data_IF_163465166834
#
_entry.id   IF_163465166834
#
_cell.length_a   1.000
_cell.length_b   1.000
_cell.length_c   1.000
_cell.angle_alpha   90.00
_cell.angle_beta   90.00
_cell.angle_gamma   90.00
#
_symmetry.space_group_name_H-M   'P 1'
#
loop_
_entity.id
_entity.type
_entity.pdbx_description
1 polymer ?
#
# COMPACT_ATOMS: atom_id res chain seq x y z
N UNK A 1 5.05 8.16 11.38
CA UNK A 1 5.44 8.20 10.17
C UNK A 1 4.81 9.63 9.46
N UNK A 2 3.24 9.54 8.68
CA UNK A 2 3.09 10.70 7.95
C UNK A 2 3.38 12.25 8.76
N UNK A 3 3.11 11.66 10.14
CA UNK A 3 4.13 13.31 10.63
C UNK A 3 5.72 13.95 11.05
N UNK A 4 6.60 12.82 11.26
CA UNK A 4 7.56 12.71 10.72
C UNK A 4 7.76 12.67 9.53
N UNK A 5 7.20 12.79 8.25
CA UNK A 5 7.55 13.01 6.78
C UNK A 5 7.50 14.15 6.75
N UNK A 6 6.39 14.56 7.71
CA UNK A 6 5.99 16.57 7.38
C UNK A 6 6.77 17.01 7.66
N UNK A 7 7.44 16.64 8.90
CA UNK A 7 8.77 17.52 9.75
C UNK A 7 9.72 17.46 8.83
N UNK A 8 10.09 16.13 7.96
CA UNK A 8 10.94 16.03 6.93
C UNK A 8 10.80 17.24 5.96
N UNK A 9 9.79 17.56 5.82
CA UNK A 9 9.73 18.46 4.45
C UNK A 9 9.14 17.69 3.10
N UNK A 10 8.36 16.75 3.35
CA UNK A 10 7.55 15.98 2.51
C UNK A 10 6.30 16.40 2.63
N UNK A 11 5.63 16.78 1.52
CA UNK A 11 4.33 17.67 1.12
C UNK A 11 3.53 16.82 0.33
N UNK A 12 2.30 16.82 1.38
CA UNK A 12 1.31 15.53 1.02
C UNK A 12 0.86 14.99 0.06
N UNK A 13 0.53 15.94 -1.08
CA UNK A 13 0.39 15.69 -2.26
C UNK A 13 2.05 15.05 -3.41
N UNK A 14 3.02 14.69 -2.17
CA UNK A 14 4.32 13.61 -2.96
C UNK A 14 4.17 12.78 -1.83
N UNK A 15 2.99 12.06 -1.00
CA UNK A 15 2.51 11.09 -0.58
C UNK A 15 1.99 9.84 -0.69
N UNK A 16 2.12 8.49 -1.10
CA UNK A 16 1.09 7.93 -1.61
C UNK A 16 0.97 6.76 -0.06
N UNK A 17 -0.17 6.49 -0.23
CA UNK A 17 -0.86 5.36 0.73
C UNK A 17 -1.76 4.35 -0.10
N UNK A 18 -0.81 3.09 0.02
CA UNK A 18 -1.25 2.04 -0.57
C UNK A 18 -1.59 0.75 -0.09
N UNK A 19 -2.97 -0.07 -0.23
CA UNK A 19 -3.27 -0.63 0.57
C UNK A 19 -4.07 -2.22 -0.40
N UNK A 20 -3.93 -3.34 -0.47
CA UNK A 20 -4.34 -4.67 -0.97
C UNK A 20 -5.99 -4.93 -1.72
N UNK A 21 -6.48 -4.00 -1.07
CA UNK A 21 -8.07 -4.32 -1.62
C UNK A 21 -8.92 -2.82 -1.17
N UNK A 22 -9.76 -2.84 -1.46
CA UNK A 22 -10.75 -1.42 -0.94
C UNK A 22 -11.54 -1.92 0.01
N UNK A 23 -11.65 -3.24 0.72
CA UNK A 23 -11.76 -3.39 2.28
C UNK A 23 -10.77 -2.69 3.09
N UNK A 24 -9.63 -2.26 2.75
CA UNK A 24 -9.03 -1.58 3.37
C UNK A 24 -8.58 -0.43 3.54
N UNK A 25 -8.87 0.49 2.23
CA UNK A 25 -9.20 1.79 2.04
C UNK A 25 -10.02 2.86 3.50
N UNK A 26 -10.70 2.45 3.91
CA UNK A 26 -10.93 2.94 5.41
C UNK A 26 -9.94 3.21 6.27
N UNK A 27 -9.16 2.05 7.02
CA UNK A 27 -7.83 2.04 7.66
C UNK A 27 -7.02 3.45 6.65
N UNK A 28 -6.37 3.19 5.91
CA UNK A 28 -5.95 4.04 4.70
C UNK A 28 -6.15 5.75 4.98
N UNK A 29 -7.56 5.52 4.84
CA UNK A 29 -8.21 6.74 5.05
C UNK A 29 -7.97 7.42 6.67
N UNK A 30 -8.25 6.50 7.29
CA UNK A 30 -8.41 6.76 9.21
C UNK A 30 -6.75 6.83 9.69
N UNK A 31 -5.61 6.28 8.71
CA UNK A 31 -4.04 7.09 9.04
C UNK A 31 -3.67 8.10 8.57
N UNK A 32 -4.48 8.59 7.40
CA UNK A 32 -4.20 9.55 6.99
C UNK A 32 -4.70 10.77 7.54
N UNK A 33 -6.10 10.94 8.28
CA UNK A 33 -6.89 11.42 8.97
C UNK A 33 -6.36 11.98 10.44
N UNK A 34 -5.58 10.83 10.84
CA UNK A 34 -4.86 10.87 12.68
C UNK A 34 -3.66 11.05 12.36
N UNK A 35 -3.28 11.11 10.88
CA UNK A 35 -1.81 12.44 11.14
C UNK A 35 -1.95 13.63 10.54
N UNK A 36 -3.41 13.96 10.75
CA UNK A 36 -4.21 15.53 10.52
C UNK A 36 -3.57 16.11 9.25
N UNK A 37 -3.74 15.28 7.44
CA UNK A 37 -3.17 15.06 6.82
C UNK A 37 -5.28 15.10 6.13
N UNK A 38 -5.30 15.44 4.72
CA UNK A 38 -5.77 15.13 4.20
C UNK A 38 -6.33 13.71 2.84
N UNK A 39 -6.93 13.13 2.66
CA UNK A 39 -6.42 12.35 1.62
C UNK A 39 -7.64 12.30 0.47
N UNK A 40 -6.89 12.20 -0.90
CA UNK A 40 -7.49 12.07 -1.87
C UNK A 40 -7.70 10.66 -2.53
N UNK A 41 -8.74 10.01 -3.00
CA UNK A 41 -8.44 8.59 -3.83
C UNK A 41 -7.34 8.98 -4.94
N UNK A 42 -7.19 7.85 -4.89
CA UNK A 42 -6.24 7.85 -6.02
C UNK A 42 -7.18 7.43 -7.26
N UNK A 43 -6.93 8.36 -8.52
CA UNK A 43 -7.37 8.34 -9.89
C UNK A 43 -6.98 8.39 -10.89
N UNK A 44 -6.09 7.40 -11.97
CA UNK A 44 -5.38 7.29 -12.87
C UNK A 44 -5.26 8.16 -13.83
N UNK A 45 -7.14 8.96 -14.11
CA UNK A 45 -6.94 10.02 -15.27
C UNK A 45 -6.68 11.39 -14.34
N UNK A 46 -6.10 11.30 -12.64
CA UNK A 46 -6.15 12.77 -12.71
C UNK A 46 -5.01 12.93 -11.80
N UNK A 47 -4.63 14.22 -11.26
CA UNK A 47 -3.17 14.67 -10.27
C UNK A 47 -3.89 14.82 -9.00
N UNK A 48 -3.03 14.55 -8.35
CA UNK A 48 -3.03 14.50 -6.63
C UNK A 48 -2.86 16.17 -6.15
N UNK A 49 -4.03 16.50 -5.76
CA UNK A 49 -4.46 17.85 -5.52
C UNK A 49 -3.10 18.20 -4.29
N UNK A 50 -2.64 19.40 -4.38
CA UNK A 50 -1.74 20.10 -3.53
C UNK A 50 -2.72 19.92 -1.47
N UNK A 51 -1.76 19.43 -1.26
CA UNK A 51 -2.41 19.22 0.20
C UNK A 51 -2.90 17.85 0.45
N UNK A 52 -3.41 17.21 -0.57
CA UNK A 52 -3.71 15.80 -0.18
C UNK A 52 -2.97 14.56 -0.40
N UNK A 53 -3.00 13.66 0.49
CA UNK A 53 -1.80 12.13 0.65
C UNK A 53 -2.99 11.59 -0.54
N UNK A 54 -2.59 10.78 -1.24
CA UNK A 54 -2.95 10.10 -2.61
C UNK A 54 -3.16 8.52 -2.03
N UNK A 55 -4.40 8.07 -1.42
CA UNK A 55 -4.75 6.95 -1.46
C UNK A 55 -5.51 5.80 -2.23
N UNK A 56 -5.25 4.68 -2.39
CA UNK A 56 -5.14 3.57 -3.44
C UNK A 56 -4.77 2.18 -3.17
N UNK A 57 -5.26 1.67 -4.48
CA UNK A 57 -5.01 0.04 -4.21
C UNK A 57 -3.78 -0.12 -4.66
N UNK A 58 -2.92 -1.21 -3.96
CA UNK A 58 -1.63 -1.44 -4.80
C UNK A 58 -1.48 -1.49 -6.14
N UNK A 59 -2.65 -2.10 -7.07
CA UNK A 59 -2.56 -2.13 -8.48
C UNK A 59 -2.09 -1.09 -9.18
N UNK A 60 -2.88 0.33 -8.84
CA UNK A 60 -2.76 1.24 -9.14
C UNK A 60 -1.68 2.75 -9.12
N UNK A 61 -0.68 1.60 -8.66
CA UNK A 61 0.29 2.52 -7.78
C UNK A 61 1.11 2.50 -9.21
N UNK A 62 1.08 1.83 -10.38
CA UNK A 62 1.85 1.42 -11.36
C UNK A 62 2.36 2.68 -12.28
N UNK A 63 3.24 3.07 -12.62
CA UNK A 63 3.67 4.28 -13.31
C UNK A 63 3.80 5.85 -12.12
N UNK A 64 3.56 5.87 -10.87
CA UNK A 64 3.07 6.76 -10.23
C UNK A 64 4.45 6.88 -9.15
N UNK A 65 4.99 7.91 -8.93
CA UNK A 65 6.41 8.41 -7.92
C UNK A 65 5.83 8.84 -6.54
N UNK A 66 5.99 9.00 -5.33
CA UNK A 66 5.95 9.47 -4.63
C UNK A 66 7.40 9.56 -3.68
N UNK A 67 7.91 10.83 -2.97
CA UNK A 67 8.72 10.86 -1.90
C UNK A 67 9.00 10.14 -0.83
N UNK A 68 7.42 9.96 -0.25
CA UNK A 68 7.30 8.85 0.73
C UNK A 68 5.95 8.17 0.30
N UNK A 69 5.98 6.93 0.37
CA UNK A 69 4.70 5.51 0.46
C UNK A 69 4.50 4.95 1.77
N UNK A 70 3.45 5.10 2.27
CA UNK A 70 3.24 3.81 3.16
C UNK A 70 2.43 2.46 2.19
N UNK A 71 2.79 1.49 2.61
CA UNK A 71 2.19 0.22 2.41
C UNK A 71 1.11 -0.40 3.78
N UNK A 72 0.09 -0.01 3.34
CA UNK A 72 -0.73 -0.11 5.14
C UNK A 72 -1.44 -1.77 4.92
N UNK A 73 -2.03 -2.18 6.02
CA UNK A 73 -2.76 -2.98 6.30
C UNK A 73 -2.01 -4.83 5.52
N UNK A 74 -0.33 -4.91 5.33
CA UNK A 74 -0.15 -5.93 5.32
C UNK A 74 -0.42 -7.14 6.23
N UNK A 75 -1.68 -7.63 6.65
CA UNK A 75 -2.04 -8.04 7.70
C UNK A 75 -2.28 -9.90 6.67
N UNK A 76 -1.59 -10.73 8.25
CA UNK A 76 -2.47 -12.20 7.46
C UNK A 76 -3.40 -12.11 6.71
N UNK A 77 -3.95 -13.06 5.46
CA UNK A 77 -5.11 -13.24 4.84
C UNK A 77 -5.43 -11.58 3.71
N UNK A 78 -4.15 -10.84 3.88
CA UNK A 78 -5.05 -9.60 3.13
C UNK A 78 -4.08 -9.79 2.26
N UNK A 79 -2.57 -9.77 2.44
CA UNK A 79 -1.50 -10.54 1.45
C UNK A 79 -0.86 -10.79 1.81
N UNK A 80 -0.50 -12.27 1.37
CA UNK A 80 -1.19 -12.33 0.23
C UNK A 80 -2.85 -12.63 0.18
N UNK A 81 -3.66 -12.29 -0.83
CA UNK A 81 -4.87 -11.95 -0.58
C UNK A 81 -5.51 -13.74 -0.03
N UNK A 82 -5.92 -14.26 1.29
CA UNK A 82 -6.70 -15.79 1.13
C UNK A 82 -7.71 -16.16 -0.07
N UNK A 83 -8.64 -14.74 0.22
CA UNK A 83 -9.90 -15.29 -0.04
C UNK A 83 -9.53 -15.28 -2.21
N UNK A 84 -8.41 -14.53 -3.02
CA UNK A 84 -7.77 -15.03 -4.20
C UNK A 84 -7.28 -16.61 -4.22
N UNK A 85 -6.53 -16.85 -2.64
CA UNK A 85 -5.52 -18.23 -2.87
C UNK A 85 -6.98 -19.63 -2.92
N UNK A 86 -8.23 -19.27 -2.25
CA UNK A 86 -9.39 -20.18 -1.86
C UNK A 86 -10.06 -20.04 -3.15
N UNK A 87 -10.42 -19.32 -3.98
CA UNK A 87 -11.22 -19.47 -5.45
C UNK A 87 -10.10 -20.28 -5.74
N UNK A 88 -9.19 -20.85 -6.23
CA UNK A 88 -7.98 -21.72 -7.26
C UNK A 88 -8.37 -22.92 -6.81
N UNK A 89 -7.91 -23.21 -8.19
CA UNK A 89 -8.92 -25.06 -8.43
C UNK A 89 -7.54 -26.05 -8.44
N UNK A 90 -6.71 -25.72 -9.01
CA UNK A 90 -4.84 -26.54 -9.06
C UNK A 90 -3.60 -25.99 -8.15
N UNK A 91 -2.88 -26.82 -8.31
CA UNK A 91 -1.55 -26.19 -7.51
C UNK A 91 -0.67 -25.06 -8.58
N UNK A 92 -0.39 -24.94 -9.62
CA UNK A 92 0.03 -24.27 -10.47
C UNK A 92 -0.53 -22.65 -10.55
N UNK A 93 -2.13 -22.91 -10.30
CA UNK A 93 -3.04 -21.21 -10.48
C UNK A 93 -2.49 -20.86 -8.81
N UNK A 94 -2.22 -21.65 -7.90
CA UNK A 94 -1.53 -21.56 -6.40
C UNK A 94 -0.62 -20.51 -6.77
N UNK A 95 0.65 -21.34 -7.56
CA UNK A 95 1.80 -20.21 -7.31
C UNK A 95 1.78 -19.07 -8.01
N UNK A 96 1.07 -18.90 -9.40
CA UNK A 96 0.45 -17.93 -10.14
C UNK A 96 -0.07 -16.37 -9.47
N UNK A 97 -1.00 -17.43 -8.66
CA UNK A 97 -1.72 -16.12 -7.82
C UNK A 97 -0.58 -15.85 -6.60
N UNK A 98 -0.40 -16.78 -5.90
CA UNK A 98 1.17 -16.09 -4.47
C UNK A 98 2.38 -15.31 -5.14
N UNK A 99 2.70 -15.01 -6.18
CA UNK A 99 3.99 -14.44 -6.95
C UNK A 99 3.21 -13.17 -7.54
N UNK A 100 1.72 -13.37 -8.39
CA UNK A 100 1.27 -12.01 -8.25
C UNK A 100 0.74 -11.35 -7.90
N UNK A 101 0.78 -11.74 -6.06
CA UNK A 101 0.18 -10.73 -4.67
C UNK A 101 1.43 -10.52 -4.36
N UNK A 102 2.64 -11.07 -4.73
CA UNK A 102 4.06 -10.91 -4.31
C UNK A 102 4.61 -9.74 -5.21
N UNK A 103 4.27 -9.36 -6.56
CA UNK A 103 4.76 -8.50 -7.43
C UNK A 103 3.51 -7.18 -7.03
N UNK A 104 2.53 -7.24 -6.33
CA UNK A 104 1.64 -6.00 -6.33
C UNK A 104 2.41 -5.63 -5.05
N UNK A 105 3.05 -6.34 -4.01
CA UNK A 105 3.86 -5.59 -2.81
C UNK A 105 4.79 -4.89 -3.25
N UNK A 106 5.23 -5.71 -4.16
CA UNK A 106 7.23 -4.66 -4.52
C UNK A 106 6.38 -3.36 -5.45
N UNK A 107 4.91 -4.02 -6.29
CA UNK A 107 5.12 -2.81 -7.19
C UNK A 107 5.06 -0.99 -6.54
N UNK A 108 3.78 -1.70 -5.58
CA UNK A 108 3.50 -0.40 -3.88
C UNK A 108 4.77 0.20 -3.45
N UNK A 109 5.70 -0.58 -2.66
CA UNK A 109 7.04 -0.40 -1.88
C UNK A 109 7.84 0.19 -3.20
N UNK A 110 8.01 -0.22 -4.76
CA UNK A 110 8.96 0.48 -5.17
C UNK A 110 8.48 1.85 -6.05
N UNK A 111 7.41 2.30 -5.16
CA UNK A 111 6.80 3.56 -5.66
C UNK A 111 7.47 4.38 -4.69
N UNK A 112 8.02 4.57 -3.69
CA UNK A 112 8.59 4.86 -2.76
C UNK A 112 9.90 5.58 -3.44
N UNK A 113 10.21 6.87 -3.63
CA UNK A 113 11.65 7.29 -3.87
C UNK A 113 12.39 7.59 -2.64
N UNK A 114 12.09 8.17 -1.70
CA UNK A 114 13.03 8.53 -0.25
C UNK A 114 12.67 7.79 1.34
N UNK A 115 11.09 7.68 0.94
CA UNK A 115 10.89 6.63 2.66
C UNK A 115 9.82 6.00 2.09
N UNK A 116 9.42 4.69 2.64
CA UNK A 116 9.17 3.31 2.83
C UNK A 116 8.75 3.35 3.80
N UNK A 117 7.46 2.82 4.42
CA UNK A 117 7.23 2.43 5.34
C UNK A 117 5.44 1.12 5.42
N UNK A 118 5.90 -0.44 5.57
CA UNK A 118 5.62 -0.99 5.09
C UNK A 118 4.84 -1.82 6.80
N UNK A 119 3.46 -2.04 6.59
CA UNK A 119 2.68 -1.86 8.44
C UNK A 119 1.74 -3.19 8.35
N UNK A 120 1.72 -3.94 9.24
CA UNK A 120 0.73 -4.54 9.39
C UNK A 120 0.24 -5.10 10.83
N UNK A 121 -0.95 -5.61 11.20
CA UNK A 121 -0.88 -5.87 12.40
C UNK A 121 -0.41 -7.28 12.62
N UNK A 122 -0.35 -7.89 13.97
CA UNK A 122 -0.27 -8.89 14.77
C UNK A 122 -1.31 -10.35 14.11
N UNK A 123 -1.51 -11.29 13.32
CA UNK A 123 -0.32 -11.94 13.06
C UNK A 123 0.27 -11.13 11.49
N UNK A 124 1.30 -10.73 11.18
CA UNK A 124 1.62 -9.78 9.69
C UNK A 124 1.38 -10.55 8.16
N UNK A 125 1.55 -10.70 7.41
CA UNK A 125 1.39 -10.69 6.18
C UNK A 125 2.92 -11.78 5.85
N UNK A 126 2.80 -12.85 5.55
CA UNK A 126 4.11 -13.80 5.01
C UNK A 126 4.91 -13.10 4.48
N UNK A 127 4.47 -12.31 2.97
CA UNK A 127 5.69 -11.46 2.87
C UNK A 127 6.44 -10.64 3.69
N UNK A 128 6.28 -10.06 4.83
CA UNK A 128 7.03 -9.48 5.63
C UNK A 128 7.96 -10.07 6.02
N UNK A 129 7.85 -11.34 6.66
CA UNK A 129 9.14 -12.35 7.22
C UNK A 129 10.17 -12.18 6.04
N UNK A 130 10.11 -12.72 4.44
CA UNK A 130 10.78 -12.40 3.28
C UNK A 130 12.01 -11.17 3.72
N UNK A 131 10.94 -9.70 4.10
CA UNK A 131 11.85 -8.56 4.37
C UNK A 131 12.56 -8.52 5.73
N UNK A 132 12.50 -9.32 6.63
CA UNK A 132 13.17 -9.24 8.13
C UNK A 132 14.89 -9.71 8.70
N UNK A 133 14.73 -10.81 7.07
CA UNK A 133 15.91 -11.56 6.93
C UNK A 133 16.71 -12.28 7.89
#
# INVERSE_FOLDING_TARGET
MAQDTVDAGVGAEEMGVFVRSSRELKRANMAVAAAGLNAQLLDPEASVQTGQVAVGLMERAKGLEFRAVAVLACDEAIIPSQARIDEVGDYADLEDTWETERQLLYVACTRARDHLLVTGVAPGSEFLEDLMG
#
